data_IF_465945854611
#
_entry.id   IF_465945854611
#
_cell.length_a   1.000
_cell.length_b   1.000
_cell.length_c   1.000
_cell.angle_alpha   90.00
_cell.angle_beta   90.00
_cell.angle_gamma   90.00
#
_symmetry.space_group_name_H-M   'P 1'
#
loop_
_entity.id
_entity.type
_entity.pdbx_description
1 polymer ?
#
# COMPACT_ATOMS: atom_id res chain seq x y z
N UNK A 1 -4.32 14.47 20.24
CA UNK A 1 -4.33 14.89 19.06
C UNK A 1 -4.18 13.78 17.94
N UNK A 2 -4.93 13.53 16.88
CA UNK A 2 -5.27 12.42 15.51
C UNK A 2 -4.18 12.61 15.15
N UNK A 3 -3.29 11.65 14.35
CA UNK A 3 -2.75 12.01 13.17
C UNK A 3 -3.67 11.33 12.01
N UNK A 4 -3.44 12.07 11.23
CA UNK A 4 -4.18 11.77 9.45
C UNK A 4 -3.21 10.79 8.48
N UNK A 5 -4.00 9.57 8.10
CA UNK A 5 -3.08 8.77 7.18
C UNK A 5 -3.72 9.60 5.59
N UNK A 6 -2.76 9.48 5.15
CA UNK A 6 -2.73 9.88 2.90
C UNK A 6 -2.05 8.90 2.59
N UNK A 7 -2.42 7.73 1.57
CA UNK A 7 -2.42 7.14 0.53
C UNK A 7 -1.86 7.46 -0.47
N UNK A 8 -0.65 7.37 -1.28
CA UNK A 8 -0.55 7.44 -2.39
C UNK A 8 0.15 6.24 -3.22
N UNK A 9 -0.86 5.32 -4.26
CA UNK A 9 -0.67 4.29 -4.88
C UNK A 9 -0.43 3.89 -6.57
N UNK A 10 0.53 3.59 -6.59
CA UNK A 10 0.90 3.75 -8.23
C UNK A 10 -0.39 2.92 -9.28
N UNK A 11 -1.56 1.99 -8.43
CA UNK A 11 -2.55 1.68 -9.57
C UNK A 11 -3.74 1.07 -8.63
N UNK A 12 -5.13 0.72 -9.54
CA UNK A 12 -6.31 0.42 -9.10
C UNK A 12 -6.01 -0.98 -8.25
N UNK A 13 -5.43 -1.64 -8.42
CA UNK A 13 -5.04 -2.99 -7.42
C UNK A 13 -4.85 -2.71 -6.12
N UNK A 14 -3.49 -1.94 -6.04
CA UNK A 14 -3.10 -1.13 -4.90
C UNK A 14 -4.12 -0.40 -4.35
N UNK A 15 -4.76 0.52 -4.73
CA UNK A 15 -6.17 1.17 -4.26
C UNK A 15 -7.10 0.26 -3.82
N UNK A 16 -7.49 -0.38 -4.41
CA UNK A 16 -8.56 -1.71 -4.07
C UNK A 16 -8.21 -2.41 -2.81
N UNK A 17 -6.87 -2.71 -3.02
CA UNK A 17 -6.42 -3.70 -1.74
C UNK A 17 -6.10 -2.64 -0.39
N UNK A 18 -5.40 -1.27 -0.28
CA UNK A 18 -5.23 -0.58 0.56
C UNK A 18 -6.71 -0.01 1.27
N UNK A 19 -7.81 -0.09 0.54
CA UNK A 19 -9.18 0.34 0.71
C UNK A 19 -9.43 -0.73 1.35
N UNK A 20 -9.12 -2.17 1.30
CA UNK A 20 -9.75 -3.42 1.84
C UNK A 20 -9.70 -3.54 3.34
N UNK A 21 -7.81 -3.22 3.63
CA UNK A 21 -6.97 -3.67 4.83
C UNK A 21 -7.13 -2.30 5.66
N UNK A 22 -7.51 -1.29 5.28
CA UNK A 22 -7.98 0.56 6.00
C UNK A 22 -9.31 -0.63 6.46
N UNK A 23 -10.40 -1.17 5.97
CA UNK A 23 -11.76 -1.46 6.61
C UNK A 23 -12.22 -1.77 7.94
N UNK A 24 -12.67 -0.92 8.69
CA UNK A 24 -12.46 -1.47 10.02
C UNK A 24 -11.63 -0.81 10.79
N UNK A 25 -10.65 -0.38 10.21
CA UNK A 25 -8.92 -0.38 11.08
C UNK A 25 -8.73 -1.94 10.65
N UNK A 26 -8.60 -2.48 10.48
CA UNK A 26 -8.35 -4.15 10.89
C UNK A 26 -7.33 -4.54 10.53
N UNK A 27 -6.35 -3.97 9.04
CA UNK A 27 -5.05 -4.46 9.24
C UNK A 27 -4.05 -2.76 9.44
N UNK A 28 -4.53 -2.18 8.74
CA UNK A 28 -3.75 -0.68 8.59
C UNK A 28 -4.66 0.40 9.06
N UNK A 29 -4.09 1.31 9.26
CA UNK A 29 -4.69 2.44 9.67
C UNK A 29 -5.93 3.17 9.05
N UNK A 30 -7.06 3.39 9.06
CA UNK A 30 -7.69 4.10 7.79
C UNK A 30 -7.44 5.95 7.57
N UNK A 31 -7.37 6.13 5.90
CA UNK A 31 -6.84 7.33 5.44
C UNK A 31 -7.25 7.50 3.95
N UNK A 32 -7.08 8.90 3.51
CA UNK A 32 -7.64 9.41 2.02
C UNK A 32 -6.55 8.25 1.65
N UNK A 33 -6.97 7.91 0.20
CA UNK A 33 -6.22 7.59 -1.26
C UNK A 33 -6.06 8.09 -2.23
N UNK A 34 -4.97 8.25 -2.94
CA UNK A 34 -4.74 8.75 -4.03
C UNK A 34 -4.04 8.30 -5.31
N UNK A 35 -4.55 7.81 -6.28
CA UNK A 35 -3.81 7.05 -7.40
C UNK A 35 -2.83 7.90 -8.09
N UNK A 36 -1.78 7.62 -7.62
CA UNK A 36 -0.54 8.78 -8.38
C UNK A 36 0.70 7.71 -8.47
N UNK A 37 1.83 7.23 -9.31
CA UNK A 37 2.58 7.30 -9.25
C UNK A 37 3.70 8.00 -8.98
N UNK A 38 4.31 7.92 -7.74
CA UNK A 38 5.30 8.52 -7.00
C UNK A 38 6.69 8.19 -7.73
N UNK A 39 7.00 7.20 -8.41
CA UNK A 39 8.18 7.07 -9.11
C UNK A 39 8.55 8.23 -10.54
N UNK A 40 7.51 7.87 -10.93
CA UNK A 40 6.80 8.71 -11.90
C UNK A 40 6.56 10.77 -12.45
N UNK A 41 5.42 10.53 -11.22
CA UNK A 41 4.78 11.37 -11.43
C UNK A 41 4.86 12.70 -10.54
N UNK A 42 4.88 13.81 -10.33
CA UNK A 42 5.36 14.31 -9.36
C UNK A 42 3.98 14.79 -8.24
N UNK A 43 3.98 15.02 -7.44
CA UNK A 43 3.16 14.84 -6.42
C UNK A 43 2.76 16.43 -6.53
N UNK A 44 1.70 17.20 -7.03
CA UNK A 44 1.67 18.68 -6.93
C UNK A 44 1.72 19.41 -5.91
N UNK A 45 1.99 20.63 -6.21
CA UNK A 45 1.63 21.68 -5.26
C UNK A 45 0.09 21.73 -4.29
N UNK A 46 -0.64 21.53 -4.97
CA UNK A 46 -2.18 21.36 -4.98
C UNK A 46 -2.54 20.41 -4.16
N UNK A 47 -2.11 19.33 -4.41
CA UNK A 47 -2.35 18.07 -3.29
C UNK A 47 -1.36 18.27 -2.26
N UNK A 48 -0.13 19.22 -2.53
CA UNK A 48 0.44 18.77 -0.34
C UNK A 48 -0.50 20.08 0.09
N UNK A 49 -0.57 21.19 -0.83
CA UNK A 49 -2.11 21.75 0.37
C UNK A 49 -3.30 21.38 0.74
N UNK A 50 -3.58 20.87 -0.44
CA UNK A 50 -4.89 20.16 0.50
C UNK A 50 -4.68 19.12 1.38
N UNK A 51 -3.36 18.44 1.63
CA UNK A 51 -3.31 17.61 3.14
C UNK A 51 -3.60 17.95 4.59
N UNK A 52 -4.55 17.54 5.20
CA UNK A 52 -5.06 17.69 6.80
C UNK A 52 -3.61 18.59 7.37
N UNK A 53 -3.71 19.51 8.59
CA UNK A 53 -2.47 19.28 9.00
C UNK A 53 -2.41 18.09 10.21
N UNK A 54 -0.47 17.62 10.39
CA UNK A 54 -0.65 16.64 11.21
C UNK A 54 -0.87 15.33 10.33
N UNK A 55 -0.69 15.31 8.73
CA UNK A 55 -0.88 14.14 7.74
C UNK A 55 0.54 13.19 7.90
N UNK A 56 0.59 12.23 8.45
CA UNK A 56 1.29 11.03 7.63
C UNK A 56 0.90 10.50 6.08
N UNK A 57 1.57 11.09 5.29
CA UNK A 57 2.13 10.72 3.93
C UNK A 57 2.86 9.13 3.86
N UNK A 58 1.61 8.03 3.23
CA UNK A 58 2.14 6.86 2.83
C UNK A 58 2.41 6.61 1.39
N UNK A 59 3.67 6.46 0.64
CA UNK A 59 3.86 6.69 -0.71
C UNK A 59 4.32 4.77 -0.70
N UNK A 60 3.54 4.18 -1.91
CA UNK A 60 3.49 2.44 -2.02
C UNK A 60 3.73 2.47 -3.51
N UNK A 61 4.94 1.62 -3.73
CA UNK A 61 5.09 2.44 -5.30
C UNK A 61 6.19 0.98 -5.51
N UNK A 62 5.50 0.29 -6.77
CA UNK A 62 6.87 -0.46 -7.54
C UNK A 62 8.07 -0.08 -7.76
N UNK A 63 9.19 -1.17 -7.69
CA UNK A 63 10.85 -0.92 -7.86
C UNK A 63 11.00 -1.78 -9.29
N UNK A 64 10.19 -2.04 -9.97
CA UNK A 64 10.36 -2.80 -11.22
C UNK A 64 11.22 -1.85 -12.11
N UNK A 65 11.26 -0.49 -12.30
CA UNK A 65 11.82 0.58 -12.98
C UNK A 65 12.66 1.20 -12.13
N UNK A 66 13.92 1.16 -12.76
CA UNK A 66 14.81 2.58 -11.63
C UNK A 66 14.41 3.72 -12.30
N UNK A 67 13.72 3.89 -11.59
CA UNK A 67 13.12 6.01 -11.36
C UNK A 67 13.17 6.04 -9.85
N UNK A 68 14.47 6.86 -9.26
CA UNK A 68 14.53 6.53 -7.69
C UNK A 68 14.45 8.64 -7.77
N UNK A 69 14.65 8.94 -8.91
CA UNK A 69 15.10 11.13 -8.90
C UNK A 69 13.51 11.15 -8.54
N UNK A 70 12.62 10.52 -9.13
CA UNK A 70 11.32 11.12 -9.10
C UNK A 70 10.79 11.25 -7.59
N UNK A 71 11.21 10.11 -6.68
CA UNK A 71 10.33 9.51 -5.39
C UNK A 71 11.25 10.34 -4.76
N UNK A 72 12.78 10.54 -5.19
CA UNK A 72 13.50 11.30 -4.32
C UNK A 72 13.33 12.89 -4.19
N UNK A 73 12.55 13.66 -5.13
CA UNK A 73 12.11 14.94 -5.35
C UNK A 73 11.25 14.83 -4.13
N UNK A 74 9.92 14.34 -4.40
CA UNK A 74 8.63 13.67 -3.96
C UNK A 74 8.73 14.13 -2.91
N UNK A 75 9.33 13.14 -1.52
CA UNK A 75 9.22 12.85 -0.56
C UNK A 75 10.09 14.12 0.14
N UNK A 76 11.52 14.81 -0.83
CA UNK A 76 11.72 15.98 -0.20
C UNK A 76 11.01 17.19 -0.05
N UNK A 77 9.68 17.54 -1.23
CA UNK A 77 8.83 18.40 -1.11
C UNK A 77 8.05 18.12 -0.11
N UNK A 78 7.38 16.64 0.51
CA UNK A 78 6.39 16.30 1.24
C UNK A 78 7.10 16.71 2.70
N UNK A 79 8.56 16.38 3.02
CA UNK A 79 9.08 16.85 4.46
C UNK A 79 9.14 18.18 4.48
N UNK A 80 9.46 18.93 3.24
CA UNK A 80 8.68 20.46 3.84
C UNK A 80 8.19 21.03 4.12
N UNK A 81 7.00 20.56 4.10
CA UNK A 81 5.34 20.73 3.73
C UNK A 81 4.87 20.39 5.44
N UNK A 82 4.58 21.91 5.66
CA UNK A 82 4.23 22.23 7.27
C UNK A 82 3.48 21.33 8.05
N UNK A 83 1.91 20.78 6.65
CA UNK A 83 1.23 20.50 7.30
C UNK A 83 1.01 18.29 7.25
N UNK A 84 2.55 18.07 6.81
CA UNK A 84 2.88 16.59 6.58
C UNK A 84 3.88 16.53 7.96
N UNK A 85 3.46 15.68 8.92
CA UNK A 85 4.36 15.33 9.90
C UNK A 85 4.77 14.41 9.89
N UNK A 86 5.00 13.10 8.76
CA UNK A 86 6.11 12.18 8.33
C UNK A 86 5.73 11.69 6.96
N UNK A 87 6.65 11.39 6.23
CA UNK A 87 6.93 10.27 4.99
C UNK A 87 6.76 9.03 5.17
N UNK A 88 6.26 8.09 4.85
CA UNK A 88 6.41 6.82 5.49
C UNK A 88 6.59 6.50 3.79
N UNK A 89 7.61 5.23 3.85
CA UNK A 89 8.24 4.37 2.07
C UNK A 89 7.85 3.47 2.01
N UNK A 90 7.16 2.68 1.33
CA UNK A 90 6.81 1.41 1.73
C UNK A 90 6.65 0.16 -0.24
N UNK A 91 8.28 -0.13 -0.69
CA UNK A 91 8.42 -0.61 -1.45
C UNK A 91 7.86 -1.66 -1.97
N UNK A 92 6.98 -2.47 -3.01
CA UNK A 92 6.42 -3.43 -3.62
C UNK A 92 7.58 -4.17 -4.77
N UNK A 93 8.34 -4.87 -4.19
CA UNK A 93 9.47 -5.54 -4.48
C UNK A 93 8.89 -6.51 -5.50
N UNK A 94 8.00 -7.49 -4.99
CA UNK A 94 7.53 -8.51 -5.68
C UNK A 94 6.29 -7.52 -6.61
N UNK A 95 5.81 -8.02 -7.54
CA UNK A 95 4.39 -7.45 -8.45
C UNK A 95 3.41 -7.98 -7.15
N UNK A 96 2.28 -6.88 -7.46
CA UNK A 96 0.96 -7.73 -6.56
C UNK A 96 0.60 -8.90 -6.81
N UNK A 97 0.33 -9.83 -7.72
CA UNK A 97 -0.18 -11.07 -7.39
C UNK A 97 0.76 -12.33 -6.80
N UNK A 98 2.14 -12.04 -6.91
CA UNK A 98 3.27 -12.56 -6.44
C UNK A 98 3.12 -12.29 -4.86
N UNK A 99 3.06 -10.95 -4.35
CA UNK A 99 2.84 -10.56 -3.22
C UNK A 99 1.89 -10.86 -2.21
N UNK A 100 0.65 -11.06 -3.01
CA UNK A 100 -0.78 -11.45 -2.68
C UNK A 100 -0.74 -13.53 -2.40
N UNK A 101 0.14 -13.66 -3.45
CA UNK A 101 0.47 -15.09 -2.95
C UNK A 101 1.64 -15.06 -1.46
N UNK A 102 2.59 -15.04 -1.73
CA UNK A 102 3.48 -14.75 -0.66
C UNK A 102 2.91 -14.44 0.82
N UNK A 103 1.70 -13.46 1.00
CA UNK A 103 1.16 -12.82 2.05
C UNK A 103 -0.27 -13.71 2.43
N UNK A 104 -0.35 -14.80 1.49
CA UNK A 104 -1.82 -15.85 1.98
C UNK A 104 -1.42 -17.37 1.78
N UNK A 105 -2.19 -18.28 2.27
CA UNK A 105 -1.83 -19.38 1.57
C UNK A 105 -2.73 -20.19 0.27
N UNK A 106 -2.77 -18.71 -0.53
CA UNK A 106 -3.86 -19.62 -1.78
C UNK A 106 -2.16 -20.05 -2.77
N UNK A 107 -2.57 -21.25 -3.80
CA UNK A 107 -1.41 -21.91 -4.59
C UNK A 107 -1.65 -20.83 -5.71
N UNK A 108 -2.36 -20.34 -6.06
CA UNK A 108 -2.92 -19.52 -7.71
C UNK A 108 -3.54 -18.40 -7.00
N UNK A 109 -3.32 -17.15 -7.56
CA UNK A 109 -4.05 -15.70 -7.44
C UNK A 109 -5.04 -15.88 -8.14
N UNK A 110 -5.56 -16.61 -9.24
CA UNK A 110 -7.19 -16.72 -9.90
C UNK A 110 -7.94 -17.17 -9.23
N UNK A 111 -7.65 -18.30 -7.84
CA UNK A 111 -8.12 -18.70 -6.38
C UNK A 111 -8.83 -17.84 -5.45
N UNK A 112 -7.85 -16.50 -5.56
CA UNK A 112 -8.32 -15.36 -4.60
C UNK A 112 -9.54 -15.16 -5.44
N UNK A 113 -9.36 -14.03 -6.24
CA UNK A 113 -10.72 -13.92 -6.76
C UNK A 113 -11.82 -14.78 -7.69
N UNK A 114 -11.52 -16.26 -7.60
CA UNK A 114 -12.18 -17.33 -8.33
C UNK A 114 -12.36 -16.83 -9.46
N UNK A 115 -11.09 -16.04 -10.33
CA UNK A 115 -10.71 -15.81 -11.62
C UNK A 115 -11.14 -16.76 -12.83
N UNK A 116 -11.79 -16.76 -14.29
CA UNK A 116 -11.71 -17.75 -15.13
C UNK A 116 -10.02 -17.71 -15.21
N UNK A 117 -8.80 -16.72 -15.30
CA UNK A 117 -7.43 -16.75 -15.60
C UNK A 117 -6.42 -16.14 -15.17
N UNK A 118 -5.31 -16.32 -14.87
CA UNK A 118 -4.88 -15.21 -13.99
C UNK A 118 -4.68 -13.66 -15.13
N UNK A 119 -4.92 -13.98 -16.10
CA UNK A 119 -4.61 -12.49 -17.18
C UNK A 119 -6.03 -11.63 -16.46
N UNK A 120 -7.25 -12.57 -15.92
CA UNK A 120 -8.46 -12.03 -15.67
C UNK A 120 -8.59 -11.02 -14.08
N UNK A 121 -7.49 -11.90 -13.59
CA UNK A 121 -7.33 -11.73 -12.04
C UNK A 121 -7.69 -9.86 -11.37
N UNK A 122 -6.74 -9.11 -11.98
CA UNK A 122 -6.45 -7.59 -12.13
C UNK A 122 -7.99 -7.31 -12.55
N UNK A 123 -8.62 -7.17 -12.88
CA UNK A 123 -9.89 -7.04 -13.22
C UNK A 123 -10.93 -7.53 -12.35
N UNK A 124 -11.10 -8.24 -12.27
CA UNK A 124 -11.65 -9.16 -10.71
C UNK A 124 -11.47 -8.70 -9.45
N UNK A 125 -10.43 -8.44 -8.98
CA UNK A 125 -10.06 -8.02 -8.14
C UNK A 125 -10.44 -6.47 -7.88
N UNK A 126 -10.34 -5.94 -8.72
CA UNK A 126 -10.55 -4.33 -8.79
C UNK A 126 -12.12 -4.22 -8.47
N UNK A 127 -12.72 -4.99 -9.36
CA UNK A 127 -14.31 -4.88 -9.34
C UNK A 127 -15.05 -5.44 -7.89
N UNK A 128 -14.19 -6.37 -7.25
CA UNK A 128 -14.89 -6.85 -5.71
C UNK A 128 -14.83 -5.62 -4.93
N UNK A 129 -15.93 -5.87 -4.14
CA UNK A 129 -16.48 -5.04 -2.98
C UNK A 129 -15.37 -5.45 -1.88
N UNK A 130 -15.24 -4.49 -1.22
CA UNK A 130 -14.02 -4.59 -0.05
C UNK A 130 -14.17 -5.45 0.90
N UNK A 131 -15.44 -5.86 1.55
CA UNK A 131 -16.44 -6.62 2.39
C UNK A 131 -16.09 -7.83 1.68
N UNK A 132 -16.07 -8.47 0.69
CA UNK A 132 -15.67 -9.82 0.21
C UNK A 132 -14.29 -9.43 -0.01
N UNK A 133 -13.36 -8.67 -0.39
CA UNK A 133 -11.74 -9.21 -0.53
C UNK A 133 -11.55 -9.33 1.12
N UNK A 134 -11.81 -8.56 2.08
CA UNK A 134 -11.51 -8.66 3.26
C UNK A 134 -12.30 -10.50 3.83
N UNK A 135 -13.28 -10.33 3.83
CA UNK A 135 -13.72 -12.40 4.07
C UNK A 135 -12.67 -12.97 3.67
N UNK A 136 -12.02 -12.72 2.40
CA UNK A 136 -11.64 -13.74 1.34
C UNK A 136 -9.97 -13.88 1.86
N UNK A 137 -9.56 -12.41 2.14
CA UNK A 137 -8.58 -12.16 2.68
C UNK A 137 -8.23 -13.09 4.26
N UNK A 138 -9.43 -13.32 5.17
CA UNK A 138 -9.62 -13.98 6.31
C UNK A 138 -9.59 -15.53 6.19
N UNK A 139 -10.23 -15.74 4.85
CA UNK A 139 -10.67 -17.31 4.58
C UNK A 139 -9.05 -17.82 4.48
N UNK A 140 -8.08 -17.05 3.74
CA UNK A 140 -6.73 -17.55 2.94
C UNK A 140 -5.41 -17.05 3.91
N UNK A 141 -5.96 -17.62 5.53
CA UNK A 141 -4.80 -16.88 6.02
C UNK A 141 -4.24 -16.05 5.88
N UNK A 142 -4.38 -15.01 5.47
CA UNK A 142 -3.65 -13.55 5.32
C UNK A 142 -2.85 -12.98 6.68
N UNK A 143 -1.39 -12.78 6.09
CA UNK A 143 -0.16 -12.29 7.04
C UNK A 143 -0.25 -11.21 6.56
N UNK A 144 -0.89 -9.93 6.98
CA UNK A 144 -0.09 -8.66 6.76
C UNK A 144 1.27 -8.35 7.70
N UNK A 145 1.97 -9.45 8.13
CA UNK A 145 3.11 -8.93 8.66
C UNK A 145 4.37 -8.94 7.25
N UNK A 146 3.96 -10.03 6.38
CA UNK A 146 4.23 -10.24 5.27
C UNK A 146 4.31 -9.49 4.50
N UNK A 147 2.95 -9.19 4.22
CA UNK A 147 2.66 -8.02 3.04
C UNK A 147 3.53 -6.78 3.50
N UNK A 148 4.10 -6.44 2.25
CA UNK A 148 5.47 -5.27 1.61
C UNK A 148 6.19 -4.85 3.03
N UNK A 149 6.59 -6.87 3.32
CA UNK A 149 7.63 -6.76 4.81
C UNK A 149 8.91 -6.67 3.45
N UNK A 150 9.46 -6.59 2.30
CA UNK A 150 10.76 -7.37 1.80
C UNK A 150 11.44 -5.55 1.49
N UNK A 151 13.01 -5.54 1.55
CA UNK A 151 13.24 -4.47 1.28
C UNK A 151 13.85 -4.52 -0.57
N UNK A 152 14.00 -3.70 -1.05
CA UNK A 152 14.70 -4.02 -2.54
C UNK A 152 15.49 -4.03 -2.64
N UNK A 153 16.45 -4.95 -3.78
CA UNK A 153 17.88 -4.94 -3.91
C UNK A 153 18.78 -3.91 -4.71
N UNK A 154 17.57 -2.80 -5.58
CA UNK A 154 18.52 -2.30 -6.55
C UNK A 154 18.40 -0.49 -5.51
N UNK A 155 18.43 0.08 -6.61
CA UNK A 155 18.83 2.11 -6.08
C UNK A 155 17.75 2.33 -4.54
N UNK A 156 16.45 1.14 -5.23
CA UNK A 156 14.99 2.09 -4.08
C UNK A 156 15.50 1.46 -2.59
N UNK A 157 16.71 0.37 -2.57
CA UNK A 157 17.21 0.38 -1.06
C UNK A 157 17.08 1.62 -0.15
N UNK A 158 17.54 2.54 -0.86
CA UNK A 158 18.18 4.12 -0.07
C UNK A 158 16.88 4.75 0.50
N UNK A 159 15.50 4.40 0.33
CA UNK A 159 14.48 5.07 0.58
C UNK A 159 13.98 3.54 2.41
N UNK A 160 15.16 2.52 2.28
CA UNK A 160 14.38 1.27 3.55
C UNK A 160 12.37 0.65 2.81
N UNK A 161 12.14 0.66 4.10
CA UNK A 161 11.16 0.16 4.18
C UNK A 161 10.30 -0.06 5.02
N UNK A 162 9.38 1.33 5.26
CA UNK A 162 8.22 1.24 6.65
C UNK A 162 7.31 0.92 6.74
N UNK A 163 6.83 -0.34 6.07
CA UNK A 163 5.73 -0.83 6.06
C UNK A 163 4.90 -1.30 7.63
N UNK A 164 6.03 -1.63 8.57
CA UNK A 164 5.33 -1.74 9.60
C UNK A 164 5.00 -0.78 10.70
N UNK A 165 5.35 0.50 9.82
CA UNK A 165 4.69 1.66 10.86
C UNK A 165 3.10 2.11 10.17
N UNK A 166 2.41 1.26 9.44
CA UNK A 166 1.53 1.51 9.27
C UNK A 166 0.59 0.34 9.29
N UNK A 167 1.21 -0.61 9.74
CA UNK A 167 0.13 -2.24 10.24
C UNK A 167 -0.14 -1.85 11.54
N UNK A 168 -1.49 -2.60 12.45
CA UNK A 168 -2.00 -2.72 12.88
C UNK A 168 -1.55 -4.05 13.66
N UNK A 169 -0.44 -4.54 14.97
CA UNK A 169 -0.98 -5.52 15.35
C UNK A 169 -2.21 -5.60 16.09
N UNK A 170 -2.46 -6.98 15.29
CA UNK A 170 -3.85 -7.46 15.72
C UNK A 170 -3.85 -7.49 17.17
N UNK A 171 -4.76 -7.34 18.28
CA UNK A 171 -4.74 -7.33 19.73
C UNK A 171 -4.28 -8.98 20.13
N UNK A 172 -3.49 -8.99 20.50
CA UNK A 172 -3.22 -10.82 20.31
C UNK A 172 -4.45 -11.52 21.13
N UNK A 173 -4.51 -12.55 20.53
CA UNK A 173 -5.03 -13.91 21.44
C UNK A 173 -4.06 -13.82 22.43
N UNK A 174 -4.19 -13.05 23.49
CA UNK A 174 -3.59 -13.48 24.51
C UNK A 174 -4.22 -14.27 25.82
N UNK A 175 -4.43 -15.66 25.30
CA UNK A 175 -4.58 -16.47 26.27
C UNK A 175 -3.78 -17.95 25.95
#
# INVERSE_FOLDING_TARGET
MSKFYHYYVEGKCEETLVKTLKMNNEYIYSGAIDVINATQECISNTRIRALKNKTIVVLIYDTDREATNRLRENIARLNKAKNVYKVICIPQVENFEDELLRCTDIDEIRNFTNSKSKSNFKSDFINQKEQSLLAKLKKSNFNIDILWSKIPKNNYSEFGNDASKIKRRMPGKHS
#
